data_IF_224761898017
#
_entry.id   IF_224761898017
#
_cell.length_a   1.000
_cell.length_b   1.000
_cell.length_c   1.000
_cell.angle_alpha   90.00
_cell.angle_beta   90.00
_cell.angle_gamma   90.00
#
_symmetry.space_group_name_H-M   'P 1'
#
loop_
_entity.id
_entity.type
_entity.pdbx_description
1 polymer ?
#
# COMPACT_ATOMS: atom_id res chain seq x y z
N UNK A 1 9.24 -1.19 -1.15
CA UNK A 1 8.66 -2.41 -1.18
C UNK A 1 7.02 -2.38 -0.67
N UNK A 2 6.53 -2.68 -1.10
CA UNK A 2 5.02 -3.00 0.14
C UNK A 2 5.15 -3.54 0.66
N UNK A 3 4.85 -3.88 2.04
CA UNK A 3 5.15 -4.62 2.89
C UNK A 3 3.51 -4.99 3.76
N UNK A 4 3.53 -6.48 4.21
CA UNK A 4 2.47 -6.77 5.46
C UNK A 4 3.03 -6.48 6.77
N UNK A 5 2.27 -5.70 7.50
CA UNK A 5 2.80 -5.28 9.06
C UNK A 5 2.21 -6.37 9.86
N UNK A 6 1.07 -6.89 9.22
CA UNK A 6 -0.15 -7.70 9.86
C UNK A 6 -0.85 -8.10 8.37
N UNK A 7 -1.81 -9.59 9.11
CA UNK A 7 -2.87 -9.77 7.97
C UNK A 7 -3.96 -8.60 7.40
N UNK A 8 -3.94 -7.59 8.43
CA UNK A 8 -4.75 -6.53 8.48
C UNK A 8 -4.01 -5.04 7.93
N UNK A 9 -2.96 -5.09 8.24
CA UNK A 9 -1.97 -3.79 7.72
C UNK A 9 -0.85 -3.84 7.10
N UNK A 10 -0.78 -3.17 5.50
CA UNK A 10 0.31 -2.60 4.77
C UNK A 10 0.78 -1.51 5.15
N UNK A 11 2.12 -1.65 5.04
CA UNK A 11 2.98 -0.32 4.38
C UNK A 11 2.88 0.09 3.48
N UNK A 12 2.74 0.88 2.57
CA UNK A 12 2.33 0.78 1.32
C UNK A 12 3.45 1.97 0.73
N UNK A 13 4.06 1.98 -0.38
CA UNK A 13 5.07 2.81 -0.89
C UNK A 13 3.85 3.60 -1.93
N UNK A 14 4.21 4.99 -1.81
CA UNK A 14 3.63 5.40 -3.52
C UNK A 14 4.82 5.50 -4.92
N UNK A 15 4.16 6.00 -5.76
CA UNK A 15 5.07 5.30 -6.78
C UNK A 15 6.40 7.09 -6.75
N UNK A 16 7.36 6.67 -7.39
CA UNK A 16 8.41 7.33 -7.33
C UNK A 16 7.92 9.20 -7.73
N UNK A 17 8.82 9.83 -7.01
CA UNK A 17 8.49 11.68 -7.13
C UNK A 17 6.94 11.87 -7.21
N UNK A 18 6.62 11.39 -5.92
CA UNK A 18 5.65 11.97 -5.37
C UNK A 18 6.10 12.33 -3.81
N UNK A 19 5.19 13.62 -3.32
CA UNK A 19 5.76 14.23 -2.19
C UNK A 19 4.16 14.48 -1.30
N UNK A 20 3.86 14.77 0.16
CA UNK A 20 2.99 14.49 0.73
C UNK A 20 2.11 15.14 0.26
N UNK A 21 2.61 16.31 -0.35
CA UNK A 21 1.96 17.70 -1.07
C UNK A 21 1.05 17.29 -2.65
N UNK A 22 1.70 15.82 -3.07
CA UNK A 22 0.81 15.27 -4.46
C UNK A 22 -0.14 14.80 -4.20
N UNK A 23 -1.09 15.41 -5.64
CA UNK A 23 -2.48 14.84 -5.77
C UNK A 23 -3.06 13.70 -4.95
N UNK A 24 -1.98 12.81 -5.62
CA UNK A 24 -2.55 11.00 -5.37
C UNK A 24 -2.32 10.93 -3.97
N UNK A 25 -1.49 11.25 -3.36
CA UNK A 25 -1.00 11.20 -1.94
C UNK A 25 -2.10 11.68 -1.24
N UNK A 26 -2.37 12.84 -1.10
CA UNK A 26 -3.85 13.34 -0.92
C UNK A 26 -4.53 12.51 -0.55
N UNK A 27 -5.22 12.00 -1.90
CA UNK A 27 -6.55 11.22 -1.57
C UNK A 27 -6.51 9.99 -1.19
N UNK A 28 -5.37 9.61 0.16
CA UNK A 28 -5.72 9.08 0.76
C UNK A 28 -5.84 9.62 2.08
N UNK A 29 -5.76 10.61 2.27
CA UNK A 29 -6.03 11.47 3.47
C UNK A 29 -7.31 12.13 3.94
N UNK A 30 -8.43 11.64 2.74
CA UNK A 30 -9.53 12.46 2.85
C UNK A 30 -10.87 11.28 2.96
N UNK A 31 -11.93 11.23 3.48
CA UNK A 31 -12.89 10.38 3.13
C UNK A 31 -14.20 10.32 1.81
N UNK A 32 -13.37 11.54 0.86
CA UNK A 32 -14.17 11.55 -0.28
C UNK A 32 -13.70 10.23 -1.21
N UNK A 33 -12.54 9.61 -1.18
CA UNK A 33 -12.33 8.46 -2.39
C UNK A 33 -12.74 6.92 -1.12
N UNK A 34 -12.79 6.17 -1.96
CA UNK A 34 -13.28 4.79 -1.66
C UNK A 34 -11.41 4.29 -1.78
N UNK A 35 -10.73 3.83 -0.89
CA UNK A 35 -9.78 2.95 -1.42
C UNK A 35 -9.53 1.64 -1.73
N UNK A 36 -9.11 1.07 -3.18
CA UNK A 36 -9.67 -0.19 -3.24
C UNK A 36 -8.20 -0.91 -3.43
N UNK A 37 -7.58 -1.73 -2.54
CA UNK A 37 -6.27 -2.32 -2.43
C UNK A 37 -6.09 -3.67 -3.59
N UNK A 38 -5.54 -3.37 -4.35
CA UNK A 38 -4.30 -4.41 -5.07
C UNK A 38 -3.20 -4.43 -4.78
N UNK A 39 -2.73 -5.88 -4.78
CA UNK A 39 -1.27 -6.09 -4.66
C UNK A 39 -0.84 -7.41 -5.45
N UNK A 40 0.70 -7.27 -6.19
CA UNK A 40 1.32 -8.50 -6.58
C UNK A 40 1.95 -9.29 -6.01
N UNK A 41 2.22 -10.48 -6.20
CA UNK A 41 3.63 -11.15 -5.14
C UNK A 41 4.75 -10.72 -5.47
N UNK A 42 5.35 -10.60 -6.54
CA UNK A 42 6.38 -10.52 -6.96
C UNK A 42 6.64 -9.55 -7.69
N UNK A 43 7.84 -8.54 -7.83
CA UNK A 43 8.22 -8.02 -9.33
C UNK A 43 8.99 -8.44 -10.26
N UNK A 44 9.80 -9.47 -9.30
CA UNK A 44 10.77 -10.61 -9.99
C UNK A 44 9.87 -11.57 -11.00
N UNK A 45 8.71 -11.94 -10.63
CA UNK A 45 8.16 -13.14 -11.00
C UNK A 45 7.44 -12.48 -12.06
N UNK A 46 7.25 -13.42 -13.14
CA UNK A 46 6.65 -12.96 -14.55
C UNK A 46 5.07 -12.84 -14.74
N UNK A 47 4.54 -13.29 -13.30
CA UNK A 47 3.37 -13.33 -12.69
C UNK A 47 2.70 -12.23 -12.74
N UNK A 48 1.71 -11.64 -13.96
CA UNK A 48 1.25 -9.88 -13.79
C UNK A 48 0.06 -9.92 -12.78
N UNK A 49 -0.52 -11.20 -12.00
CA UNK A 49 -1.53 -10.95 -11.55
C UNK A 49 -1.73 -10.10 -10.19
N UNK A 50 -2.40 -9.29 -10.38
CA UNK A 50 -2.77 -8.77 -9.04
C UNK A 50 -3.98 -9.21 -7.83
N UNK A 51 -3.87 -9.47 -6.82
CA UNK A 51 -4.77 -9.97 -6.46
C UNK A 51 -5.07 -8.62 -5.26
N UNK A 52 -6.92 -8.88 -4.96
CA UNK A 52 -7.52 -8.17 -4.57
C UNK A 52 -8.32 -7.83 -3.18
N UNK A 53 -7.56 -7.12 -2.28
CA UNK A 53 -7.67 -6.62 -0.85
C UNK A 53 -8.82 -6.75 -0.24
N UNK A 54 -9.54 -6.31 -1.33
CA UNK A 54 -10.59 -5.29 -0.80
C UNK A 54 -10.70 -3.77 -0.43
N UNK A 55 -11.34 -3.50 0.40
CA UNK A 55 -11.18 -1.69 0.56
C UNK A 55 -10.16 -1.61 2.19
N UNK A 56 -10.03 -0.35 2.16
CA UNK A 56 -8.92 0.01 3.33
C UNK A 56 -8.53 1.29 3.57
N UNK A 57 -8.43 1.78 4.69
CA UNK A 57 -8.25 3.32 5.46
C UNK A 57 -6.75 3.56 5.65
N UNK A 58 -6.55 4.98 5.53
CA UNK A 58 -5.37 5.59 5.58
C UNK A 58 -5.16 5.41 7.26
N UNK A 59 -4.11 5.52 7.74
CA UNK A 59 -4.16 5.20 9.77
C UNK A 59 -3.18 6.27 10.03
N UNK A 60 -4.38 7.14 10.31
CA UNK A 60 -3.98 9.18 10.91
C UNK A 60 -2.26 8.57 11.37
N UNK A 61 -1.80 10.01 10.68
CA UNK A 61 -0.44 10.02 11.04
C UNK A 61 0.96 9.17 10.96
N UNK A 62 0.16 8.12 9.91
CA UNK A 62 1.57 7.28 9.38
C UNK A 62 2.12 7.39 8.32
N UNK A 63 2.05 9.15 7.63
CA UNK A 63 2.28 9.12 5.90
C UNK A 63 3.92 9.55 6.75
N UNK A 64 4.90 9.35 5.95
CA UNK A 64 6.01 9.61 6.06
C UNK A 64 7.05 9.96 4.88
N UNK A 65 6.99 11.64 4.56
CA UNK A 65 8.04 11.69 2.91
C UNK A 65 9.40 11.25 3.43
N UNK A 66 10.21 10.07 2.42
CA UNK A 66 11.19 9.15 2.38
C UNK A 66 12.03 9.43 0.52
N UNK A 67 12.89 9.11 0.73
CA UNK A 67 13.94 9.19 -0.30
C UNK A 67 14.26 7.65 -1.10
N UNK A 68 13.89 7.49 -2.08
CA UNK A 68 14.65 6.07 -2.23
C UNK A 68 15.34 6.23 -3.74
N UNK A 69 16.56 6.07 -4.13
CA UNK A 69 17.56 6.31 -4.70
C UNK A 69 17.56 7.97 -5.48
N UNK A 70 17.83 9.13 -4.59
CA UNK A 70 17.41 10.11 -4.39
C UNK A 70 16.43 10.80 -5.66
N UNK A 71 14.60 9.81 -5.45
CA UNK A 71 13.89 9.95 -5.23
C UNK A 71 12.50 10.73 -4.77
N UNK A 72 12.04 11.49 -4.65
CA UNK A 72 10.84 11.50 -3.19
C UNK A 72 9.67 10.69 -3.49
N UNK A 73 9.55 9.84 -2.65
CA UNK A 73 8.26 8.58 -2.73
C UNK A 73 7.77 9.13 -1.38
N UNK A 74 6.33 8.73 -1.09
CA UNK A 74 6.00 8.49 0.34
C UNK A 74 5.76 7.41 1.02
N UNK A 75 5.76 6.93 2.00
CA UNK A 75 5.56 5.55 3.04
C UNK A 75 4.03 6.32 3.85
N UNK A 76 3.18 4.74 3.93
CA UNK A 76 2.35 5.08 5.24
C UNK A 76 1.62 3.68 5.57
N UNK A 77 1.05 3.78 6.31
CA UNK A 77 -0.04 2.50 6.66
C UNK A 77 -1.30 2.41 6.30
N UNK A 78 -1.66 1.35 5.99
CA UNK A 78 -3.15 1.46 5.46
C UNK A 78 -3.73 0.16 6.17
N UNK A 79 -4.56 0.44 6.92
CA UNK A 79 -5.21 -0.45 7.65
C UNK A 79 -6.72 -1.19 6.30
N UNK A 80 -6.96 -2.54 6.32
CA UNK A 80 -8.11 -3.47 5.34
C UNK A 80 -8.52 -3.68 6.29
N UNK A 81 -10.25 -3.28 5.56
CA UNK A 81 -11.57 -3.21 6.53
C UNK A 81 -11.49 -4.89 6.82
N UNK A 82 -11.00 -5.71 5.99
CA UNK A 82 -11.15 -7.05 6.46
C UNK A 82 -10.11 -7.73 5.77
N UNK A 83 -9.74 -8.88 6.88
CA UNK A 83 -8.00 -9.97 7.21
C UNK A 83 -7.92 -9.99 6.13
N UNK A 84 -6.49 -10.26 5.78
CA UNK A 84 -6.56 -10.74 4.26
C UNK A 84 -6.97 -12.35 4.61
N UNK A 85 -7.02 -13.17 4.01
CA UNK A 85 -7.40 -14.97 3.89
C UNK A 85 -5.86 -15.31 4.08
N UNK A 86 -6.25 -16.43 5.42
CA UNK A 86 -4.62 -17.34 5.62
C UNK A 86 -3.97 -18.00 4.43
N UNK A 87 -4.61 -18.09 3.26
CA UNK A 87 -3.59 -18.66 2.41
C UNK A 87 -3.10 -17.75 1.50
N UNK A 88 -3.95 -16.62 1.12
CA UNK A 88 -3.30 -15.21 0.20
C UNK A 88 -2.51 -14.73 0.90
N UNK A 89 -2.57 -14.29 2.80
CA UNK A 89 -1.90 -13.57 2.92
C UNK A 89 -0.19 -14.69 3.19
N UNK A 90 -0.05 -16.12 2.99
CA UNK A 90 0.76 -16.65 3.35
C UNK A 90 1.62 -16.93 1.82
N UNK A 91 0.59 -16.62 0.81
CA UNK A 91 1.08 -16.64 -0.20
C UNK A 91 2.06 -15.34 -0.65
N UNK A 92 1.65 -14.19 -0.20
CA UNK A 92 2.16 -12.54 -0.37
C UNK A 92 2.73 -12.53 0.17
N UNK A 93 3.34 -13.19 1.33
CA UNK A 93 4.25 -13.08 2.48
C UNK A 93 5.89 -13.69 2.25
N UNK A 94 5.71 -15.37 1.84
CA UNK A 94 6.31 -16.19 1.89
C UNK A 94 7.21 -15.72 0.71
#
# INVERSE_FOLDING_TARGET
EDRFLSDRILHYYSKNNRKLTSKEVQKFFTDKYRLLLFMKKSDADDNKDFYYLGTCSYIDSSARQENQDGKPIVSMNLRLDNRVNYHLYHLLTD
#
